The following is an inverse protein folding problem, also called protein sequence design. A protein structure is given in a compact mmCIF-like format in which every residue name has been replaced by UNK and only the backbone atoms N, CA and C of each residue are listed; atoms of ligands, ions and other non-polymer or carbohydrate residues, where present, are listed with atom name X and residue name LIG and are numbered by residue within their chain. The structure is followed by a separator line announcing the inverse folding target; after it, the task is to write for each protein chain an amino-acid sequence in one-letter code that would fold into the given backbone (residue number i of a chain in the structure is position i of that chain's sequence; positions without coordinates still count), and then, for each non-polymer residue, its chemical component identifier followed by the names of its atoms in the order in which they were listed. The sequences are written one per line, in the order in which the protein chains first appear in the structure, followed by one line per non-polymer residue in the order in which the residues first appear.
data_IF_098909140693
#
_entry.id   IF_098909140693
#
_cell.length_a   1.000
_cell.length_b   1.000
_cell.length_c   1.000
_cell.angle_alpha   90.00
_cell.angle_beta   90.00
_cell.angle_gamma   90.00
#
_symmetry.space_group_name_H-M   'P 1'
#
loop_
_entity.id
_entity.type
_entity.pdbx_description
1 polymer ?
#
# COMPACT_ATOMS: atom_id res chain seq x y z
N UNK A 1 19.57 -11.76 7.07
CA UNK A 1 19.33 -11.52 8.38
C UNK A 1 18.74 -10.45 8.75
N UNK A 2 17.66 -9.96 9.29
CA UNK A 2 16.91 -9.23 8.80
C UNK A 2 15.05 -9.25 9.18
N UNK A 3 14.74 -8.70 10.07
CA UNK A 3 13.46 -8.80 10.07
C UNK A 3 12.27 -8.62 9.37
N UNK A 4 11.23 -9.28 9.10
CA UNK A 4 9.62 -9.49 8.50
C UNK A 4 8.49 -9.39 9.20
N UNK A 5 7.42 -8.48 8.78
CA UNK A 5 6.65 -8.45 9.57
C UNK A 5 5.22 -8.45 8.92
N UNK A 6 4.15 -9.28 8.38
CA UNK A 6 2.71 -9.31 8.08
C UNK A 6 2.29 -8.55 9.01
N UNK A 7 1.92 -7.69 8.38
CA UNK A 7 0.34 -6.74 9.23
C UNK A 7 -0.90 -6.96 8.65
N UNK A 8 -1.30 -8.59 9.83
CA UNK A 8 -2.64 -9.19 9.24
C UNK A 8 -3.57 -8.61 9.75
N UNK A 9 -4.93 -8.39 8.72
CA UNK A 9 -6.16 -8.35 9.40
C UNK A 9 -6.15 -9.11 11.00
N UNK A 10 -6.84 -8.11 11.82
CA UNK A 10 -7.09 -8.89 13.44
C UNK A 10 -6.09 -9.54 14.10
N UNK A 11 -4.57 -9.55 13.71
CA UNK A 11 -3.66 -9.69 14.67
C UNK A 11 -2.78 -8.68 15.32
N UNK A 12 -2.35 -8.67 16.24
CA UNK A 12 -1.58 -7.78 16.97
C UNK A 12 -0.61 -7.39 16.01
N UNK A 13 -0.61 -6.21 16.03
CA UNK A 13 0.72 -5.50 15.11
C UNK A 13 1.80 -5.39 15.73
N UNK A 14 1.85 -5.38 17.18
CA UNK A 14 2.99 -4.72 18.19
C UNK A 14 3.30 -3.14 17.74
N UNK A 15 2.39 -2.23 17.18
CA UNK A 15 2.65 -0.90 17.28
C UNK A 15 1.67 -0.24 18.39
N UNK A 16 2.75 0.59 19.16
CA UNK A 16 1.79 1.43 20.35
C UNK A 16 2.61 2.41 20.10
N UNK A 17 1.98 3.91 19.09
CA UNK A 17 2.70 5.21 19.01
C UNK A 17 2.84 6.04 20.39
N UNK A 18 1.61 5.83 21.55
CA UNK A 18 1.34 6.31 22.81
C UNK A 18 2.71 6.10 23.39
N UNK A 19 3.47 5.07 23.27
CA UNK A 19 5.16 4.79 23.67
C UNK A 19 5.91 5.31 22.99
N UNK A 20 6.17 6.60 22.00
CA UNK A 20 6.99 7.33 21.42
C UNK A 20 7.60 8.14 22.74
N UNK A 21 9.04 8.59 22.05
CA UNK A 21 9.68 9.49 23.58
C UNK A 21 8.56 10.70 23.69
N UNK A 22 8.50 11.61 24.61
CA UNK A 22 8.09 12.81 24.38
C UNK A 22 8.83 13.81 23.94
N UNK A 23 9.07 13.99 22.39
CA UNK A 23 9.50 15.09 21.84
C UNK A 23 8.47 16.27 21.01
N UNK A 24 8.54 17.18 20.70
CA UNK A 24 7.90 17.77 19.83
C UNK A 24 7.24 17.22 18.93
N UNK A 25 8.04 17.03 18.13
CA UNK A 25 7.43 16.23 16.56
C UNK A 25 6.83 15.18 17.10
N UNK A 26 6.88 14.25 18.27
CA UNK A 26 6.22 12.79 18.40
C UNK A 26 5.11 13.65 19.12
N UNK A 27 4.96 14.24 19.80
CA UNK A 27 3.59 15.07 20.32
C UNK A 27 2.89 15.91 19.34
N UNK A 28 3.06 16.19 18.43
CA UNK A 28 2.53 16.85 17.39
C UNK A 28 1.84 15.49 15.86
N UNK A 29 2.65 14.60 15.80
CA UNK A 29 2.51 13.57 14.96
C UNK A 29 1.28 12.83 15.78
N UNK A 30 1.01 12.63 17.14
CA UNK A 30 0.30 11.95 18.29
C UNK A 30 -1.01 12.88 18.13
N UNK A 31 -1.39 14.11 18.27
CA UNK A 31 -2.63 14.87 17.78
C UNK A 31 -2.76 14.09 16.77
N UNK A 32 -2.57 14.57 15.77
CA UNK A 32 -3.01 14.28 14.06
C UNK A 32 -3.08 12.82 14.43
N UNK A 33 -2.28 11.98 14.71
CA UNK A 33 -3.00 10.73 15.12
C UNK A 33 -4.02 10.28 15.07
N UNK A 34 -4.32 10.87 16.69
CA UNK A 34 -5.60 11.01 17.32
C UNK A 34 -6.76 11.45 16.82
N UNK A 35 -6.19 12.50 16.48
CA UNK A 35 -7.60 13.42 15.15
C UNK A 35 -7.78 12.15 14.50
N UNK A 36 -7.10 11.25 13.79
CA UNK A 36 -7.25 10.53 12.65
C UNK A 36 -8.29 9.62 13.19
N UNK A 37 -7.89 9.32 13.99
CA UNK A 37 -8.34 7.53 14.46
C UNK A 37 -9.98 8.24 14.83
N UNK A 38 -10.60 9.30 15.46
CA UNK A 38 -12.04 9.76 15.83
C UNK A 38 -12.48 9.88 14.02
N UNK A 39 -11.94 10.55 13.28
CA UNK A 39 -13.08 10.72 11.89
C UNK A 39 -13.49 9.52 11.56
N UNK A 40 -14.80 9.36 10.95
CA UNK A 40 -16.02 8.80 9.98
C UNK A 40 -15.97 8.67 8.77
N UNK A 41 -15.26 10.02 8.30
CA UNK A 41 -15.05 10.05 6.98
C UNK A 41 -13.56 10.92 6.58
N UNK A 42 -13.06 10.70 5.71
CA UNK A 42 -11.49 11.39 5.14
C UNK A 42 -12.02 13.18 5.47
N UNK A 43 -13.25 13.43 4.70
CA UNK A 43 -13.31 15.23 5.17
C UNK A 43 -14.49 15.68 6.10
N UNK A 44 -14.16 14.47 6.93
CA UNK A 44 -14.87 14.74 8.52
C UNK A 44 -14.03 16.26 9.45
N UNK A 45 -14.30 17.17 9.66
CA UNK A 45 -13.60 18.09 10.51
C UNK A 45 -14.10 18.16 11.83
N UNK A 46 -13.52 18.07 12.89
CA UNK A 46 -13.37 17.91 14.14
C UNK A 46 -13.92 19.58 14.94
N UNK A 47 -14.67 19.66 15.66
CA UNK A 47 -14.90 21.02 16.36
C UNK A 47 -13.82 21.19 17.50
N UNK A 48 -13.78 22.88 17.28
CA UNK A 48 -12.42 22.43 18.62
C UNK A 48 -12.40 22.36 19.53
N UNK A 49 -13.76 22.15 20.58
CA UNK A 49 -13.55 21.58 21.62
C UNK A 49 -13.36 19.96 21.59
N UNK A 50 -13.70 18.92 20.81
CA UNK A 50 -12.72 17.95 20.36
C UNK A 50 -12.05 17.73 19.89
N UNK A 51 -11.14 18.97 19.09
CA UNK A 51 -10.05 18.77 19.25
C UNK A 51 -8.66 18.87 20.70
N UNK A 52 -9.53 20.19 21.57
CA UNK A 52 -9.45 20.35 22.92
C UNK A 52 -8.92 19.37 23.72
N UNK A 53 -10.08 18.07 23.93
CA UNK A 53 -10.50 17.38 24.21
C UNK A 53 -9.37 16.35 24.02
N UNK A 54 -9.17 16.11 23.04
CA UNK A 54 -8.16 15.01 22.41
C UNK A 54 -6.95 15.32 22.99
N UNK A 55 -6.40 16.59 22.52
CA UNK A 55 -5.22 17.36 22.96
C UNK A 55 -5.10 16.98 24.92
N UNK A 56 -5.85 17.27 25.34
CA UNK A 56 -5.85 17.42 26.93
C UNK A 56 -5.66 15.77 27.15
N UNK A 57 -6.91 14.99 26.39
CA UNK A 57 -5.95 13.26 26.60
C UNK A 57 -5.28 12.38 26.19
N UNK A 58 -4.50 12.89 25.29
CA UNK A 58 -3.52 12.75 25.12
C UNK A 58 -2.07 13.61 26.18
N UNK A 59 -2.13 14.94 26.58
CA UNK A 59 -1.54 14.96 27.59
C UNK A 59 -1.74 14.70 28.77
N UNK A 60 -2.61 13.85 29.36
CA UNK A 60 -3.00 13.21 30.11
C UNK A 60 -2.11 12.18 30.61
N UNK A 61 -2.63 11.26 29.20
CA UNK A 61 -2.00 9.82 29.08
C UNK A 61 -0.06 9.68 28.96
N UNK A 62 0.06 10.93 28.19
CA UNK A 62 1.39 10.99 28.12
C UNK A 62 2.46 11.87 29.79
N UNK A 63 1.70 11.55 30.46
CA UNK A 63 2.12 11.77 31.96
C UNK A 63 2.24 10.54 32.67
N UNK A 64 1.68 9.19 32.37
CA UNK A 64 1.60 7.85 32.78
C UNK A 64 3.42 7.77 32.29
N UNK A 65 3.80 6.61 33.34
CA UNK A 65 5.25 6.00 32.91
C UNK A 65 5.06 5.44 31.56
N UNK A 66 6.07 5.10 30.66
CA UNK A 66 6.02 4.58 29.56
C UNK A 66 5.28 3.49 29.55
N UNK A 67 5.32 2.29 29.95
CA UNK A 67 4.54 1.13 30.05
C UNK A 67 2.94 0.62 30.20
N UNK A 68 2.71 2.39 30.72
CA UNK A 68 1.41 2.19 31.22
C UNK A 68 0.55 2.76 29.80
N UNK A 69 1.31 3.75 29.01
CA UNK A 69 0.59 4.41 27.99
C UNK A 69 -0.14 3.47 26.63
N UNK A 70 -1.26 3.43 26.45
CA UNK A 70 -1.50 2.82 25.47
C UNK A 70 -3.51 3.44 25.01
N UNK A 71 -3.84 3.08 24.04
CA UNK A 71 -5.26 3.70 23.78
C UNK A 71 -6.02 3.31 24.53
N UNK A 72 -6.66 2.66 25.55
CA UNK A 72 -7.40 2.71 26.19
C UNK A 72 -7.61 3.23 27.55
N UNK A 73 -6.47 3.89 27.91
CA UNK A 73 -5.86 4.99 29.03
C UNK A 73 -6.43 6.59 28.43
N UNK A 74 -6.68 6.72 27.01
CA UNK A 74 -6.81 7.56 26.26
C UNK A 74 -8.57 8.06 26.77
N UNK A 75 -9.24 6.85 26.49
CA UNK A 75 -10.63 7.24 27.06
C UNK A 75 -10.94 7.70 28.68
N UNK A 76 -9.66 7.50 29.61
CA UNK A 76 -10.10 7.68 30.96
C UNK A 76 -9.85 9.32 31.29
N UNK A 77 -10.14 10.11 29.97
CA UNK A 77 -9.40 11.46 30.05
C UNK A 77 -10.82 12.12 29.32
N UNK A 78 -11.81 11.69 28.42
CA UNK A 78 -12.81 11.66 27.76
C UNK A 78 -13.77 11.87 28.36
N UNK A 79 -14.99 12.51 27.69
CA UNK A 79 -16.07 12.53 28.20
C UNK A 79 -16.82 11.38 27.82
N UNK A 80 -17.24 10.35 28.52
CA UNK A 80 -17.84 8.86 28.12
C UNK A 80 -19.59 9.27 28.02
N UNK A 81 -20.13 10.26 28.19
CA UNK A 81 -21.96 10.40 28.09
C UNK A 81 -22.51 11.11 26.67
N UNK A 82 -21.56 11.22 25.89
CA UNK A 82 -21.80 11.75 24.27
C UNK A 82 -21.56 10.44 23.46
N UNK A 83 -22.42 10.05 22.92
CA UNK A 83 -22.58 8.71 22.13
C UNK A 83 -22.06 9.25 20.84
N UNK A 84 -22.12 10.29 20.93
CA UNK A 84 -21.28 10.63 18.81
C UNK A 84 -20.35 10.84 19.29
N UNK A 85 -19.69 11.25 20.87
CA UNK A 85 -18.43 11.94 21.14
C UNK A 85 -17.01 11.46 21.24
N UNK A 86 -16.20 11.98 21.32
CA UNK A 86 -14.93 11.12 20.76
C UNK A 86 -14.36 10.12 21.54
N UNK A 87 -14.95 10.31 23.07
CA UNK A 87 -14.49 8.91 23.33
C UNK A 87 -15.23 7.93 22.78
N UNK A 88 -16.85 7.22 22.39
CA UNK A 88 -17.57 6.85 21.62
C UNK A 88 -16.65 6.46 20.14
N UNK A 89 -16.40 7.42 19.50
CA UNK A 89 -15.63 6.78 18.07
C UNK A 89 -13.95 6.58 18.60
N UNK A 90 -13.66 6.51 19.41
CA UNK A 90 -12.32 5.82 19.71
C UNK A 90 -12.14 4.39 20.41
N UNK A 91 -13.25 4.24 21.56
CA UNK A 91 -13.80 2.41 21.58
C UNK A 91 -13.26 1.75 20.85
N UNK A 92 -13.98 1.97 19.34
CA UNK A 92 -13.54 0.79 18.38
C UNK A 92 -11.68 0.32 18.17
N UNK A 93 -11.08 1.15 18.48
CA UNK A 93 -9.85 0.97 18.68
C UNK A 93 -9.19 0.30 19.96
N UNK A 94 -9.89 0.27 21.36
CA UNK A 94 -9.45 -0.18 22.67
C UNK A 94 -9.67 -1.59 23.18
N UNK A 95 -8.93 -2.51 23.23
CA UNK A 95 -9.13 -3.41 23.98
C UNK A 95 -9.80 -3.50 25.19
N UNK A 96 -10.05 -2.86 26.06
CA UNK A 96 -11.06 -2.24 27.12
C UNK A 96 -12.14 -2.75 27.05
N UNK A 97 -12.64 -2.62 25.49
CA UNK A 97 -14.19 -2.42 25.11
C UNK A 97 -14.19 -3.36 24.28
N UNK A 98 -13.47 -4.08 23.60
CA UNK A 98 -13.08 -5.11 22.43
C UNK A 98 -13.60 -4.80 21.56
N UNK A 99 -12.89 -3.52 21.46
CA UNK A 99 -13.19 -2.82 20.16
C UNK A 99 -12.46 -3.51 18.85
N UNK A 100 -13.42 -3.59 18.02
CA UNK A 100 -12.45 -4.59 16.48
C UNK A 100 -11.41 -3.90 16.13
N UNK A 101 -10.93 -2.81 16.43
CA UNK A 101 -9.49 -2.81 15.69
C UNK A 101 -8.27 -2.49 16.95
N UNK A 102 -8.69 -2.78 18.25
CA UNK A 102 -7.72 -2.68 19.14
C UNK A 102 -6.58 -3.31 18.54
N UNK A 103 -6.68 -4.80 18.21
CA UNK A 103 -5.49 -5.22 17.74
C UNK A 103 -4.09 -4.12 16.96
N UNK A 104 -4.31 -3.10 16.60
CA UNK A 104 -4.02 -2.26 15.29
C UNK A 104 -3.03 -1.55 16.53
N UNK A 105 -3.33 -0.72 17.82
CA UNK A 105 -2.88 0.25 18.46
C UNK A 105 -2.71 0.20 19.79
N UNK A 106 -3.88 -0.71 20.48
CA UNK A 106 -3.17 -1.06 22.04
C UNK A 106 -3.14 -1.72 22.62
N UNK A 107 -1.68 -2.40 21.59
CA UNK A 107 -0.92 -3.19 22.18
C UNK A 107 -0.05 -2.55 23.75
N UNK A 108 0.38 -3.59 24.22
CA UNK A 108 0.57 -3.49 26.05
C UNK A 108 2.48 -2.75 25.40
N UNK A 109 2.76 -3.11 24.70
CA UNK A 109 4.11 -2.62 24.00
C UNK A 109 4.16 -2.29 22.42
N UNK A 110 5.25 -1.06 22.38
CA UNK A 110 5.36 -0.86 20.88
C UNK A 110 7.34 -1.68 20.53
N UNK A 111 6.50 -2.83 19.72
CA UNK A 111 7.65 -4.00 19.33
C UNK A 111 8.33 -2.99 18.18
N UNK A 112 7.37 -2.57 17.01
CA UNK A 112 8.31 -1.28 16.01
C UNK A 112 9.31 -1.14 16.27
N UNK A 113 9.63 -0.07 16.68
CA UNK A 113 10.57 0.97 17.23
C UNK A 113 11.49 -0.19 17.97
N UNK A 114 11.82 -0.60 18.98
CA UNK A 114 12.72 -1.74 19.61
C UNK A 114 13.31 -2.51 17.91
N UNK A 115 12.24 -2.94 16.81
CA UNK A 115 12.58 -3.86 15.95
C UNK A 115 12.98 -3.20 14.99
N UNK A 116 13.50 -2.19 14.47
CA UNK A 116 13.78 -1.12 13.49
C UNK A 116 15.13 -0.47 14.08
N UNK A 117 15.28 -0.31 15.47
CA UNK A 117 16.94 0.11 16.04
C UNK A 117 17.39 -1.57 16.07
N UNK A 118 17.05 -2.64 15.96
CA UNK A 118 17.42 -3.93 16.24
C UNK A 118 18.33 -4.58 14.74
N UNK A 119 17.72 -3.96 13.84
CA UNK A 119 17.88 -4.90 12.29
C UNK A 119 18.03 -3.82 11.49
N UNK A 120 19.02 -3.93 10.50
CA UNK A 120 19.53 -3.48 9.37
C UNK A 120 18.63 -3.22 8.51
N UNK A 121 17.83 -4.20 8.65
CA UNK A 121 16.72 -4.44 7.14
C UNK A 121 15.66 -5.14 7.74
N UNK A 122 14.69 -4.66 7.50
CA UNK A 122 13.11 -5.08 7.94
C UNK A 122 12.41 -4.62 6.91
N UNK A 123 11.36 -5.61 6.46
CA UNK A 123 10.48 -5.69 5.91
C UNK A 123 9.03 -5.35 6.55
N UNK A 124 8.31 -5.14 6.42
CA UNK A 124 6.78 -4.64 6.26
C UNK A 124 5.74 -5.38 5.52
N UNK A 125 5.09 -6.58 5.19
CA UNK A 125 4.41 -7.19 4.75
C UNK A 125 2.96 -6.19 4.81
N UNK A 126 2.25 -5.55 4.26
CA UNK A 126 1.42 -4.70 3.86
C UNK A 126 0.27 -4.94 2.96
N UNK A 127 0.03 -5.96 2.32
CA UNK A 127 -0.84 -6.32 1.26
C UNK A 127 -1.99 -6.50 1.81
N UNK A 128 -2.06 -7.35 2.82
CA UNK A 128 -3.40 -7.39 3.88
C UNK A 128 -4.14 -6.34 4.50
N UNK A 129 -3.35 -5.25 4.85
CA UNK A 129 -3.53 -4.54 5.60
C UNK A 129 -4.13 -2.77 4.77
N UNK A 130 -3.43 -3.10 3.55
CA UNK A 130 -3.92 -1.75 2.10
C UNK A 130 -5.77 -1.83 1.53
N UNK A 131 -6.17 -2.93 1.77
CA UNK A 131 -7.35 -3.11 1.20
C UNK A 131 -8.45 -2.65 2.55
N UNK A 132 -7.81 -3.19 3.88
CA UNK A 132 -8.54 -2.27 4.98
C UNK A 132 -8.39 -0.82 5.20
N UNK A 133 -9.38 0.13 4.54
CA UNK A 133 -9.97 1.36 4.47
C UNK A 133 -10.11 2.08 6.24
N UNK A 134 -10.54 1.07 7.26
CA UNK A 134 -10.65 1.77 8.09
C UNK A 134 -9.03 2.26 8.83
N UNK A 135 -8.09 1.57 8.71
CA UNK A 135 -6.81 0.51 9.39
C UNK A 135 -6.06 1.29 8.38
N UNK A 136 -5.62 1.00 6.98
CA UNK A 136 -4.68 2.01 6.03
C UNK A 136 -4.36 3.22 6.71
N UNK A 137 -4.94 4.28 6.76
CA UNK A 137 -4.22 5.54 6.94
C UNK A 137 -4.11 5.55 8.11
N UNK A 138 -4.25 5.74 9.46
CA UNK A 138 -3.93 5.62 10.59
C UNK A 138 -2.16 5.17 11.00
N UNK A 139 -2.12 3.51 10.39
CA UNK A 139 -1.05 2.19 10.30
C UNK A 139 -0.01 3.02 9.62
N UNK A 140 -0.40 3.80 8.23
CA UNK A 140 0.21 4.23 7.12
C UNK A 140 1.75 5.19 7.86
N UNK A 141 0.58 6.43 8.26
CA UNK A 141 0.82 7.58 8.99
C UNK A 141 1.80 7.33 10.12
N UNK A 142 1.38 6.21 10.71
CA UNK A 142 2.62 5.53 12.19
C UNK A 142 3.82 5.13 11.36
N UNK A 143 3.97 4.32 10.36
CA UNK A 143 5.03 3.42 10.09
C UNK A 143 5.80 4.76 9.06
N UNK A 144 5.28 6.18 8.28
CA UNK A 144 5.97 7.09 7.76
C UNK A 144 6.43 7.51 8.97
N UNK A 145 5.82 7.53 10.16
CA UNK A 145 6.71 8.86 11.14
C UNK A 145 7.84 8.26 11.45
N UNK A 146 7.69 6.74 11.94
CA UNK A 146 8.97 6.21 11.99
C UNK A 146 10.16 6.30 10.94
N UNK A 147 9.87 6.08 9.45
CA UNK A 147 10.51 6.48 8.46
C UNK A 147 11.12 7.63 8.48
N UNK A 148 10.20 8.65 9.02
CA UNK A 148 10.82 10.36 8.99
C UNK A 148 11.61 10.60 9.87
N UNK A 149 11.80 9.77 11.10
CA UNK A 149 12.95 9.72 12.10
C UNK A 149 13.68 9.16 11.73
N UNK A 150 13.99 7.85 10.92
CA UNK A 150 15.12 7.49 10.30
C UNK A 150 16.37 8.14 9.31
N UNK A 151 15.34 8.93 8.40
CA UNK A 151 16.13 9.93 7.96
C UNK A 151 16.90 11.43 8.42
N UNK A 152 17.29 10.71 9.75
CA UNK A 152 18.78 11.45 10.46
C UNK A 152 19.58 12.23 9.69
N UNK A 153 20.13 11.54 8.86
CA UNK A 153 22.07 11.82 8.47
C UNK A 153 22.12 10.10 8.11
N UNK A 154 22.31 9.18 8.47
CA UNK A 154 22.62 7.89 8.33
C UNK A 154 21.57 7.67 7.05
N UNK A 155 22.59 6.44 6.48
CA UNK A 155 22.51 5.84 5.03
C UNK A 155 20.97 5.04 5.28
N UNK A 156 19.71 5.54 4.73
CA UNK A 156 18.78 5.09 4.58
C UNK A 156 18.25 4.34 3.08
N UNK A 157 17.52 3.38 2.67
CA UNK A 157 16.88 2.80 1.49
C UNK A 157 15.34 2.05 2.01
N UNK A 158 14.30 3.08 1.92
CA UNK A 158 13.11 2.83 1.32
C UNK A 158 13.01 2.25 0.33
N UNK A 159 12.91 0.48 0.70
CA UNK A 159 12.40 0.20 -0.57
C UNK A 159 10.71 0.08 -0.59
N UNK A 160 9.78 0.83 -1.93
CA UNK A 160 8.91 0.86 -1.87
C UNK A 160 7.72 0.11 -3.09
N UNK A 161 8.01 -1.36 -2.57
CA UNK A 161 6.95 -2.34 -3.55
C UNK A 161 5.71 -2.11 -3.72
N UNK A 162 5.03 -2.24 -4.96
CA UNK A 162 3.19 -1.96 -5.27
C UNK A 162 3.21 -0.52 -5.08
N UNK A 163 4.67 0.07 -5.66
CA UNK A 163 4.63 1.92 -5.36
C UNK A 163 3.52 2.29 -6.38
N UNK A 164 2.57 2.32 -6.77
CA UNK A 164 0.80 2.58 -7.69
C UNK A 164 -0.11 2.41 -6.70
N UNK A 165 0.10 1.26 -6.23
CA UNK A 165 -0.93 1.13 -5.44
C UNK A 165 -1.05 1.68 -3.88
N UNK A 166 -0.28 2.37 -3.07
CA UNK A 166 0.36 2.86 -2.26
C UNK A 166 0.11 4.00 -2.73
N UNK A 167 0.43 4.74 -3.93
CA UNK A 167 0.32 6.40 -4.22
C UNK A 167 -1.43 6.52 -4.33
N UNK A 168 -2.29 5.60 -4.56
CA UNK A 168 -3.84 5.61 -4.09
C UNK A 168 -4.25 6.23 -3.11
N UNK A 169 -3.26 6.05 -2.20
CA UNK A 169 -3.55 6.84 -0.18
C UNK A 169 -2.61 7.99 -0.26
N UNK A 170 -3.63 9.25 -0.24
CA UNK A 170 -3.39 10.74 0.23
C UNK A 170 -1.92 10.53 0.70
N UNK A 171 -1.76 10.04 1.87
CA UNK A 171 -0.99 10.14 3.21
C UNK A 171 0.58 9.48 2.89
N UNK A 172 0.31 8.69 1.86
CA UNK A 172 1.92 7.80 1.15
C UNK A 172 1.87 9.05 -0.01
N UNK A 173 0.90 9.56 -0.49
CA UNK A 173 1.57 10.01 -1.50
C UNK A 173 2.29 11.56 -1.61
N UNK A 174 1.53 11.79 -0.48
CA UNK A 174 2.78 13.38 0.45
C UNK A 174 3.77 13.03 1.09
N UNK A 175 3.74 11.74 1.60
CA UNK A 175 5.09 10.94 2.57
C UNK A 175 6.24 10.35 0.85
N UNK A 176 5.59 10.29 -0.15
CA UNK A 176 6.61 10.02 -1.40
C UNK A 176 7.09 11.41 -2.02
N UNK A 177 6.11 11.73 -2.21
CA UNK A 177 6.94 13.29 -2.70
C UNK A 177 7.70 14.20 -1.86
N UNK A 178 7.66 14.12 -0.81
CA UNK A 178 8.42 14.69 0.41
C UNK A 178 9.47 14.31 0.25
N UNK A 179 9.55 12.59 0.38
CA UNK A 179 10.63 11.88 0.18
C UNK A 179 11.67 12.22 -0.91
N UNK A 180 10.91 11.99 -2.49
CA UNK A 180 11.90 12.54 -3.16
C UNK A 180 12.56 13.62 -3.20
N UNK A 181 11.62 14.69 -2.69
CA UNK A 181 12.17 16.25 -2.82
C UNK A 181 13.06 16.38 -1.79
N UNK A 182 13.26 15.78 -0.72
CA UNK A 182 14.44 16.04 0.35
C UNK A 182 15.04 15.29 0.63
N UNK A 183 14.87 13.49 0.50
CA UNK A 183 15.75 12.43 1.52
C UNK A 183 17.43 12.40 1.12
N UNK A 184 17.64 12.83 -0.25
CA UNK A 184 18.59 13.28 -0.80
C UNK A 184 19.75 14.29 0.07
N UNK A 185 19.17 14.98 0.83
CA UNK A 185 20.06 16.11 1.74
C UNK A 185 20.34 15.28 3.21
N UNK A 186 20.04 14.07 3.08
CA UNK A 186 20.13 13.25 4.53
C UNK A 186 20.37 12.21 4.07
N UNK A 187 21.84 11.24 2.99
CA UNK A 187 22.07 10.41 2.81
C UNK A 187 20.94 8.87 2.48
N UNK A 188 19.38 9.71 2.26
CA UNK A 188 18.54 8.45 2.47
C UNK A 188 17.63 8.42 0.68
N UNK A 189 17.59 7.48 0.07
CA UNK A 189 16.77 7.62 -0.87
C UNK A 189 15.04 6.40 -0.64
N UNK A 190 14.04 6.78 -0.96
CA UNK A 190 13.56 6.01 -1.97
C UNK A 190 13.27 5.02 -2.81
N UNK A 191 13.43 4.08 -3.35
CA UNK A 191 13.39 3.23 -4.75
C UNK A 191 12.07 2.57 -4.37
N UNK A 192 11.36 2.55 -5.68
CA UNK A 192 9.81 2.21 -6.03
C UNK A 192 10.05 1.50 -7.32
N UNK A 193 9.23 0.07 -6.77
CA UNK A 193 8.64 -0.47 -8.16
C UNK A 193 7.21 -0.60 -8.54
N UNK A 194 7.02 -0.35 -9.75
CA UNK A 194 5.71 -0.58 -10.82
C UNK A 194 6.10 -1.39 -11.56
N UNK A 195 4.49 -2.35 -11.67
CA UNK A 195 4.85 -3.18 -13.19
C UNK A 195 4.17 -2.29 -14.12
N UNK A 196 3.47 -0.99 -14.06
CA UNK A 196 3.06 -0.69 -15.14
C UNK A 196 3.71 1.39 -15.24
N UNK A 197 3.98 1.93 -16.12
CA UNK A 197 4.47 2.69 -16.70
C UNK A 197 3.16 4.10 -16.32
N UNK A 198 2.13 3.89 -16.86
CA UNK A 198 0.60 5.03 -16.33
C UNK A 198 0.30 4.88 -15.26
N UNK A 199 0.60 3.73 -14.33
CA UNK A 199 -0.14 4.03 -12.97
C UNK A 199 1.05 4.85 -12.19
N UNK A 200 2.45 5.42 -12.82
CA UNK A 200 3.18 6.21 -12.19
C UNK A 200 2.83 7.83 -12.80
N UNK A 201 2.94 7.95 -14.23
CA UNK A 201 2.28 8.72 -14.98
C UNK A 201 0.62 9.49 -14.46
N UNK A 202 -0.29 8.65 -13.78
CA UNK A 202 -1.40 9.22 -13.61
C UNK A 202 -1.54 9.66 -12.05
N UNK A 203 -0.34 9.97 -11.61
CA UNK A 203 -0.43 9.78 -10.18
C UNK A 203 -0.22 11.01 -9.82
N UNK A 204 -1.05 11.57 -8.20
CA UNK A 204 -0.80 13.40 -8.32
C UNK A 204 0.42 13.95 -7.97
N UNK A 205 1.31 12.81 -8.10
CA UNK A 205 2.68 13.43 -7.98
C UNK A 205 3.96 13.06 -8.92
N UNK A 206 3.09 12.40 -10.06
CA UNK A 206 3.76 11.92 -11.42
C UNK A 206 4.99 12.78 -12.22
N UNK A 207 4.73 14.02 -12.11
CA UNK A 207 6.40 14.51 -12.02
C UNK A 207 7.43 14.94 -11.46
N UNK A 208 7.01 14.45 -10.04
CA UNK A 208 7.85 14.49 -8.78
C UNK A 208 8.52 13.40 -9.20
N UNK A 209 7.72 12.60 -9.11
CA UNK A 209 8.54 11.02 -9.67
C UNK A 209 9.66 11.27 -10.63
N UNK A 210 9.36 11.37 -11.91
CA UNK A 210 10.09 11.76 -12.57
C UNK A 210 10.83 12.41 -13.25
N UNK A 211 10.84 13.72 -12.51
CA UNK A 211 12.18 14.62 -11.81
C UNK A 211 13.09 14.20 -11.42
N UNK A 212 13.18 13.84 -9.77
CA UNK A 212 13.68 14.18 -8.61
C UNK A 212 13.93 12.38 -8.56
N UNK A 213 13.75 11.54 -9.60
CA UNK A 213 14.60 9.99 -9.70
C UNK A 213 15.18 9.70 -10.66
N UNK A 214 16.53 10.35 -10.77
CA UNK A 214 17.60 10.50 -11.71
C UNK A 214 17.55 9.33 -12.35
N UNK A 215 17.81 7.93 -11.64
CA UNK A 215 18.11 6.91 -11.85
C UNK A 215 17.31 5.84 -12.10
N UNK A 216 16.78 5.41 -13.70
CA UNK A 216 15.46 4.69 -13.76
C UNK A 216 15.71 2.94 -14.44
N UNK A 217 15.10 1.97 -14.06
CA UNK A 217 15.61 1.02 -14.59
C UNK A 217 14.54 0.60 -15.00
N UNK A 218 14.21 0.00 -16.36
CA UNK A 218 13.55 -0.37 -17.38
C UNK A 218 13.47 -1.86 -17.67
N UNK A 219 13.08 -2.72 -17.57
CA UNK A 219 12.88 -4.07 -17.92
C UNK A 219 12.21 -4.02 -19.33
N UNK A 220 12.36 -5.39 -20.05
CA UNK A 220 11.85 -5.53 -21.54
C UNK A 220 10.68 -5.67 -21.80
N UNK A 221 9.93 -5.04 -22.14
CA UNK A 221 8.27 -4.96 -22.24
C UNK A 221 7.37 -4.73 -23.64
N UNK A 222 7.16 -5.73 -24.20
CA UNK A 222 6.64 -5.75 -25.53
C UNK A 222 5.67 -4.99 -25.85
N UNK A 223 4.63 -4.15 -24.64
CA UNK A 223 3.13 -3.91 -24.73
C UNK A 223 3.86 -2.39 -24.26
N UNK A 224 5.10 -1.98 -23.87
CA UNK A 224 4.87 -0.50 -23.96
C UNK A 224 4.62 0.80 -24.73
N UNK A 225 3.66 1.45 -24.33
CA UNK A 225 3.06 2.78 -25.42
C UNK A 225 4.31 3.72 -25.25
N UNK A 226 4.31 4.34 -26.43
CA UNK A 226 5.39 5.42 -27.27
C UNK A 226 5.79 6.51 -26.10
N UNK A 227 4.33 7.03 -26.09
CA UNK A 227 3.78 8.51 -25.36
C UNK A 227 4.39 8.09 -23.68
N UNK A 228 3.87 6.77 -23.03
CA UNK A 228 4.08 6.84 -21.84
C UNK A 228 5.77 6.87 -21.72
N UNK A 229 6.25 5.96 -22.44
CA UNK A 229 7.78 5.91 -22.38
C UNK A 229 8.58 6.75 -23.19
N UNK A 230 8.46 7.37 -23.90
CA UNK A 230 9.32 8.68 -24.60
C UNK A 230 8.71 10.11 -23.89
N UNK A 231 7.55 10.46 -23.62
CA UNK A 231 7.29 12.06 -23.38
C UNK A 231 6.96 11.74 -21.45
N UNK A 232 6.57 10.78 -21.32
CA UNK A 232 6.26 10.83 -19.62
C UNK A 232 7.89 10.28 -18.93
N UNK A 233 8.51 9.84 -19.58
CA UNK A 233 9.81 9.16 -19.01
C UNK A 233 10.79 9.87 -19.46
N UNK A 234 11.09 10.62 -20.49
CA UNK A 234 12.32 11.26 -21.59
C UNK A 234 12.84 10.23 -22.13
N UNK A 235 12.57 8.80 -22.78
CA UNK A 235 13.53 8.27 -23.42
C UNK A 235 13.27 8.41 -24.76
N UNK A 236 14.33 8.25 -25.12
CA UNK A 236 14.87 8.47 -26.73
C UNK A 236 14.10 6.73 -27.58
N UNK A 237 13.90 7.05 -29.00
CA UNK A 237 13.68 6.42 -30.19
C UNK A 237 14.80 4.88 -29.95
N UNK A 238 15.55 5.17 -29.40
CA UNK A 238 16.95 4.10 -29.74
C UNK A 238 16.42 3.14 -28.03
N UNK A 239 16.20 3.81 -26.77
CA UNK A 239 15.98 3.38 -25.69
C UNK A 239 14.49 2.79 -25.99
N UNK A 240 13.83 3.15 -26.08
CA UNK A 240 12.03 2.86 -26.61
C UNK A 240 12.60 1.74 -27.42
N UNK A 241 12.93 1.65 -28.40
CA UNK A 241 13.01 0.22 -29.38
C UNK A 241 13.28 -0.63 -28.88
N UNK A 242 15.01 -0.29 -27.81
CA UNK A 242 15.45 -1.42 -26.98
C UNK A 242 14.87 -2.31 -25.97
N UNK A 243 14.03 -1.59 -25.09
CA UNK A 243 12.46 -1.89 -24.38
C UNK A 243 11.96 -2.56 -25.15
N UNK A 244 11.04 -2.39 -26.23
CA UNK A 244 9.93 -2.68 -26.56
C UNK A 244 10.29 -3.96 -27.75
N UNK A 245 11.28 -3.91 -28.48
CA UNK A 245 11.52 -5.14 -29.32
C UNK A 245 13.21 -5.51 -29.40
N UNK A 246 14.08 -5.51 -28.51
CA UNK A 246 15.26 -6.07 -29.04
C UNK A 246 15.66 -6.34 -27.89
N UNK A 247 15.58 -5.91 -26.54
CA UNK A 247 15.63 -6.94 -25.41
C UNK A 247 14.30 -8.22 -24.94
N UNK A 248 14.74 -9.36 -25.15
CA UNK A 248 13.90 -10.56 -24.64
C UNK A 248 13.76 -10.39 -23.20
N UNK A 249 12.39 -10.50 -22.75
CA UNK A 249 11.58 -11.36 -21.99
C UNK A 249 12.12 -11.89 -21.46
N UNK A 250 12.95 -12.33 -19.88
CA UNK A 250 13.75 -13.45 -19.33
C UNK A 250 15.24 -13.22 -19.87
N UNK A 251 15.64 -12.66 -20.16
CA UNK A 251 17.20 -12.51 -20.70
C UNK A 251 18.05 -12.20 -19.30
N UNK A 252 17.33 -11.21 -18.39
CA UNK A 252 17.96 -10.82 -17.40
C UNK A 252 18.53 -9.84 -17.75
N UNK A 253 18.22 -8.92 -19.21
CA UNK A 253 18.90 -8.12 -19.67
C UNK A 253 17.91 -6.85 -19.28
N UNK A 254 18.32 -5.58 -18.97
CA UNK A 254 17.76 -4.30 -18.76
C UNK A 254 18.40 -2.98 -18.85
N UNK A 255 17.23 -1.69 -19.26
CA UNK A 255 18.72 -0.38 -19.07
C UNK A 255 17.99 0.03 -18.52
N UNK A 256 19.72 0.96 -17.92
CA UNK A 256 19.89 1.12 -16.40
C UNK A 256 19.76 3.28 -17.76
N UNK A 257 18.71 3.67 -17.19
CA UNK A 257 18.68 5.11 -17.55
C UNK A 257 19.05 6.20 -16.23
N UNK A 258 20.30 6.90 -16.58
CA UNK A 258 20.54 8.07 -15.74
C UNK A 258 20.81 9.45 -16.12
N UNK A 259 19.72 10.42 -16.17
CA UNK A 259 19.35 11.67 -16.73
C UNK A 259 19.50 11.37 -18.55
N UNK A 260 20.88 11.55 -19.29
CA UNK A 260 21.38 11.88 -20.73
C UNK A 260 21.89 10.70 -20.83
N UNK A 261 22.34 9.45 -19.71
CA UNK A 261 23.59 8.40 -20.42
C UNK A 261 22.40 7.46 -20.02
N UNK A 262 22.30 6.20 -20.74
CA UNK A 262 21.80 4.29 -20.60
C UNK A 262 22.80 4.28 -20.87
N UNK A 263 22.77 3.16 -19.86
CA UNK A 263 23.71 1.51 -20.09
C UNK A 263 22.46 0.21 -20.16
N UNK A 264 22.88 -0.45 -21.03
CA UNK A 264 21.91 -1.62 -21.05
C UNK A 264 23.14 -2.17 -20.29
N UNK A 265 22.45 -3.33 -19.15
CA UNK A 265 23.11 -4.03 -18.50
C UNK A 265 22.55 -5.64 -18.18
N UNK A 266 23.34 -6.56 -17.65
CA UNK A 266 22.46 -8.32 -18.04
C UNK A 266 23.14 -8.80 -16.71
N UNK A 267 21.90 -8.77 -15.70
CA UNK A 267 22.26 -9.27 -14.67
C UNK A 267 22.73 -11.26 -14.61
N UNK A 268 23.86 -11.54 -14.37
CA UNK A 268 23.95 -13.26 -14.49
C UNK A 268 23.66 -13.66 -13.19
N UNK A 269 22.67 -14.68 -13.27
CA UNK A 269 21.94 -15.28 -12.30
C UNK A 269 22.15 -16.93 -12.15
N UNK A 270 23.02 -17.45 -13.20
CA UNK A 270 23.67 -18.47 -13.58
C UNK A 270 24.07 -19.59 -11.99
N UNK A 271 23.64 -20.53 -12.07
CA UNK A 271 23.66 -21.29 -10.32
C UNK A 271 23.21 -21.20 -9.23
N UNK A 272 22.24 -19.82 -9.25
CA UNK A 272 21.44 -19.48 -8.38
C UNK A 272 20.42 -19.68 -8.29
N UNK A 273 20.01 -20.95 -8.34
CA UNK A 273 18.74 -21.72 -8.70
C UNK A 273 18.27 -21.35 -7.03
N UNK A 274 18.41 -22.29 -6.11
CA UNK A 274 18.46 -22.24 -4.84
C UNK A 274 18.25 -20.71 -3.98
N UNK A 275 18.64 -19.68 -4.48
CA UNK A 275 18.24 -18.40 -3.82
C UNK A 275 17.39 -17.23 -5.10
N UNK A 276 17.20 -18.03 -6.14
CA UNK A 276 16.02 -17.42 -6.68
C UNK A 276 14.73 -18.15 -6.09
N UNK A 277 14.85 -19.87 -5.49
CA UNK A 277 13.86 -20.35 -5.36
C UNK A 277 12.88 -19.67 -3.84
N UNK A 278 14.47 -18.95 -3.41
CA UNK A 278 14.26 -18.66 -1.79
C UNK A 278 13.29 -16.86 -1.64
N UNK A 279 13.60 -16.28 -2.87
CA UNK A 279 13.32 -14.79 -3.05
C UNK A 279 11.49 -14.97 -3.37
N UNK A 280 11.52 -16.37 -4.57
CA UNK A 280 10.43 -16.44 -5.21
C UNK A 280 8.90 -16.10 -4.27
N UNK A 281 8.37 -15.26 -4.31
CA UNK A 281 6.52 -15.46 -3.98
C UNK A 281 5.47 -16.22 -4.82
N UNK A 282 6.30 -17.48 -5.48
CA UNK A 282 5.09 -18.19 -5.95
C UNK A 282 4.63 -19.59 -4.78
N UNK A 283 3.36 -19.43 -4.66
CA UNK A 283 2.87 -19.70 -4.06
C UNK A 283 2.96 -21.51 -3.09
N UNK A 284 3.60 -22.02 -4.04
CA UNK A 284 3.96 -23.42 -3.96
C UNK A 284 5.33 -23.58 -3.08
N UNK A 285 6.18 -22.54 -3.59
CA UNK A 285 7.93 -22.10 -2.53
C UNK A 285 7.46 -21.49 -1.06
N UNK A 286 6.05 -20.45 -1.21
CA UNK A 286 5.68 -20.16 0.27
C UNK A 286 5.14 -21.05 1.21
N UNK A 287 4.08 -22.21 0.89
CA UNK A 287 3.76 -23.17 0.96
C UNK A 287 4.79 -24.20 2.04
N UNK A 288 6.19 -24.34 0.82
CA UNK A 288 7.37 -25.40 0.96
C UNK A 288 8.08 -24.78 2.47
N UNK A 289 8.34 -23.40 2.31
CA UNK A 289 8.58 -22.85 2.60
C UNK A 289 8.12 -22.70 4.46
N UNK A 290 6.85 -22.47 4.10
CA UNK A 290 5.74 -22.36 5.70
C UNK A 290 5.88 -24.01 6.24
N UNK A 291 5.95 -25.12 5.66
CA UNK A 291 5.90 -26.35 5.94
C UNK A 291 7.56 -26.71 6.36
N UNK A 292 8.52 -26.47 5.89
CA UNK A 292 9.69 -26.64 6.68
C UNK A 292 9.71 -25.80 7.91
N UNK A 293 9.31 -24.45 7.73
CA UNK A 293 9.22 -23.27 9.47
C UNK A 293 8.65 -24.26 10.41
N UNK A 294 7.38 -25.15 9.97
CA UNK A 294 6.71 -25.90 11.11
C UNK A 294 6.97 -27.08 11.56
N UNK A 295 8.24 -27.56 10.58
CA UNK A 295 8.76 -28.71 10.76
C UNK A 295 10.03 -28.74 11.33
N UNK A 296 10.87 -27.91 11.19
CA UNK A 296 12.33 -27.60 12.12
C UNK A 296 12.50 -26.61 12.83
N UNK A 297 11.49 -25.73 12.54
CA UNK A 297 11.45 -24.24 13.07
C UNK A 297 11.55 -22.71 12.64
N UNK A 298 11.58 -21.83 13.29
CA UNK A 298 11.50 -20.63 12.38
C UNK A 298 12.53 -20.04 12.22
N UNK A 299 14.13 -20.46 12.62
CA UNK A 299 15.29 -20.17 12.64
C UNK A 299 15.98 -20.54 10.90
N UNK A 300 16.06 -19.22 10.37
CA UNK A 300 16.71 -19.72 8.99
C UNK A 300 18.03 -20.91 9.03
N UNK A 301 18.68 -21.22 9.74
CA UNK A 301 19.74 -22.15 10.17
C UNK A 301 19.20 -23.44 10.09
N UNK A 302 17.86 -23.76 10.46
CA UNK A 302 17.32 -25.44 10.75
C UNK A 302 16.25 -25.63 9.61
N UNK A 303 16.00 -24.71 8.53
CA UNK A 303 15.30 -24.72 7.41
C UNK A 303 15.48 -24.57 6.33
N UNK A 304 16.73 -23.27 5.89
CA UNK A 304 17.22 -23.01 4.73
C UNK A 304 17.77 -24.07 4.09
N UNK A 305 18.22 -24.84 4.50
CA UNK A 305 19.32 -25.89 3.72
C UNK A 305 18.42 -26.96 3.52
N UNK A 306 17.59 -27.29 3.93
CA UNK A 306 16.51 -28.34 3.71
C UNK A 306 15.50 -27.53 2.12
N UNK A 307 15.23 -26.60 2.66
CA UNK A 307 14.48 -25.84 1.56
C UNK A 307 15.22 -25.76 0.17
N UNK A 308 16.43 -25.04 0.13
CA UNK A 308 17.59 -25.29 -1.34
C UNK A 308 17.91 -26.13 -1.93
N UNK A 309 18.05 -27.24 -0.92
CA UNK A 309 18.09 -28.87 -1.30
C UNK A 309 16.53 -29.53 -2.51
N UNK A 310 15.75 -29.20 -1.51
CA UNK A 310 14.37 -29.50 -2.38
C UNK A 310 14.23 -28.87 -3.67
N UNK A 311 14.90 -27.89 -3.36
CA UNK A 311 14.49 -26.14 -4.72
C UNK A 311 15.50 -27.05 -6.43
N UNK A 312 16.49 -27.52 -5.86
CA UNK A 312 17.75 -27.53 -6.73
C UNK A 312 17.24 -29.16 -6.92
N UNK A 313 16.86 -29.76 -6.29
CA UNK A 313 16.72 -31.14 -6.66
C UNK A 313 15.84 -31.45 -8.04
N UNK A 314 15.92 -32.40 -8.88
CA UNK A 314 14.94 -32.37 -10.05
C UNK A 314 13.99 -32.85 -10.25
N UNK A 315 12.65 -32.23 -10.59
CA UNK A 315 11.24 -32.45 -10.15
C UNK A 315 11.52 -34.23 -10.52
N UNK A 316 11.00 -34.74 -9.56
CA UNK A 316 10.42 -36.26 -9.27
C UNK A 316 9.67 -36.65 -10.31
N UNK A 317 9.20 -37.11 -11.22
CA UNK A 317 8.36 -37.76 -12.53
C UNK A 317 7.28 -37.88 -11.49
N UNK A 318 5.98 -37.39 -12.15
CA UNK A 318 4.73 -37.22 -11.61
C UNK A 318 4.10 -38.84 -12.18
N UNK A 319 4.22 -39.63 -11.00
CA UNK A 319 3.60 -40.64 -11.17
C UNK A 319 2.19 -40.58 -11.45
N UNK A 320 1.70 -41.22 -12.89
CA UNK A 320 0.02 -40.66 -13.28
C UNK A 320 -0.53 -41.73 -11.86
N UNK A 321 -1.40 -40.93 -11.65
CA UNK A 321 -2.60 -41.84 -10.56
C UNK A 321 -3.03 -43.19 -11.24
N UNK A 322 -2.84 -44.41 -10.12
CA UNK A 322 -2.87 -45.86 -11.19
C UNK A 322 -4.21 -45.97 -10.94
N UNK A 323 -5.17 -46.45 -12.00
CA UNK A 323 -6.38 -46.35 -12.30
C UNK A 323 -7.20 -47.62 -11.22
N UNK A 324 -7.74 -47.60 -10.41
CA UNK A 324 -8.38 -48.30 -9.47
C UNK A 324 -9.20 -49.88 -10.45
N UNK A 325 -9.03 -50.97 -10.01
CA UNK A 325 -9.31 -52.03 -10.78
C UNK A 325 -10.49 -51.80 -10.61
N UNK A 326 -11.78 -51.81 -11.81
CA UNK A 326 -13.06 -51.79 -11.68
C UNK A 326 -14.06 -53.09 -11.08
N UNK A 327 -14.45 -52.96 -10.13
CA UNK A 327 -15.28 -54.37 -9.92
C UNK A 327 -16.16 -55.45 -11.11
N UNK A 328 -16.21 -56.39 -10.95
CA UNK A 328 -17.05 -57.39 -11.62
C UNK A 328 -18.17 -57.30 -11.60
N UNK A 329 -18.54 -57.30 -13.38
CA UNK A 329 -19.81 -57.33 -13.64
C UNK A 329 -20.55 -58.83 -13.22
N UNK A 330 -21.93 -58.82 -12.33
CA UNK A 330 -22.71 -59.81 -12.01
C UNK A 330 -23.81 -59.99 -13.35
N UNK A 331 -24.29 -60.90 -13.73
CA UNK A 331 -25.07 -61.40 -14.52
C UNK A 331 -26.17 -61.58 -14.03
N UNK A 332 -27.62 -61.56 -15.11
CA UNK A 332 -28.94 -61.98 -14.88
C UNK A 332 -30.01 -61.42 -14.39
N UNK A 333 -31.32 -61.62 -15.02
CA UNK A 333 -31.60 -61.77 -16.05
C UNK A 333 -32.99 -60.76 -16.27
N UNK A 334 -33.56 -60.85 -17.80
CA UNK A 334 -34.51 -60.37 -18.55
C UNK A 334 -35.96 -61.14 -18.12
N UNK A 335 -37.06 -60.42 -17.66
CA UNK A 335 -38.07 -61.11 -18.65
C UNK A 335 -38.71 -60.26 -19.22
N UNK A 336 -38.83 -60.87 -21.08
CA UNK A 336 -40.30 -60.65 -21.94
C UNK A 336 -41.30 -58.90 -21.84
N UNK A 337 -41.96 -59.11 -23.18
CA UNK A 337 -42.85 -57.97 -23.36
C UNK A 337 -44.38 -58.36 -23.41
N UNK A 338 -45.11 -57.14 -23.28
CA UNK A 338 -46.41 -57.08 -24.25
C UNK A 338 -46.98 -55.47 -23.49
N UNK A 339 -47.40 -55.06 -24.38
CA UNK A 339 -48.41 -54.78 -25.48
C UNK A 339 -49.80 -53.98 -25.05
N UNK A 340 -50.22 -52.55 -24.87
CA UNK A 340 -51.45 -52.17 -25.60
C UNK A 340 -51.41 -50.36 -25.25
N UNK A 341 -51.37 -49.52 -26.38
CA UNK A 341 -52.18 -48.66 -26.60
C UNK A 341 -52.72 -47.78 -25.78
N UNK A 342 -53.45 -46.59 -25.33
CA UNK A 342 -54.35 -45.53 -25.94
C UNK A 342 -54.49 -44.42 -26.00
N UNK A 343 -54.59 -43.36 -27.18
CA UNK A 343 -55.42 -41.77 -27.37
C UNK A 343 -54.42 -40.76 -26.70
N UNK A 344 -54.35 -39.78 -27.65
CA UNK A 344 -54.28 -38.57 -27.37
C UNK A 344 -55.27 -38.01 -27.96
N UNK A 345 -55.77 -36.40 -27.50
CA UNK A 345 -55.03 -35.52 -28.35
C UNK A 345 -54.97 -34.05 -28.06
N UNK A 346 -55.23 -32.93 -28.32
CA UNK A 346 -54.27 -31.95 -28.67
C UNK A 346 -55.33 -30.60 -27.77
N UNK A 347 -54.90 -29.36 -27.10
CA UNK A 347 -55.19 -28.04 -27.89
C UNK A 347 -56.64 -27.61 -27.72
N UNK A 348 -56.93 -26.10 -27.31
CA UNK A 348 -56.16 -24.80 -27.62
C UNK A 348 -55.99 -23.55 -26.61
N UNK A 349 -55.97 -22.81 -27.17
CA UNK A 349 -55.54 -20.85 -25.93
C UNK A 349 -56.95 -20.57 -26.97
N UNK A 350 -57.69 -19.30 -26.32
CA UNK A 350 -57.53 -17.77 -27.63
C UNK A 350 -57.20 -16.50 -26.85
N UNK A 351 -57.05 -15.75 -27.87
CA UNK A 351 -57.20 -13.82 -27.17
C UNK A 351 -58.69 -13.72 -27.11
N UNK A 352 -58.53 -12.24 -26.85
CA UNK A 352 -57.99 -11.16 -27.44
C UNK A 352 -58.67 -9.41 -26.79
N UNK A 353 -57.85 -8.82 -27.14
CA UNK A 353 -58.44 -7.27 -27.03
C UNK A 353 -59.53 -6.52 -26.14
N UNK A 354 -59.32 -5.16 -26.39
CA UNK A 354 -58.84 -3.69 -27.13
C UNK A 354 -58.94 -2.73 -26.44
N UNK A 355 -57.97 -1.87 -26.76
CA UNK A 355 -58.15 0.29 -26.33
C UNK A 355 -59.03 0.67 -27.45
N UNK A 356 -59.56 1.99 -27.04
CA UNK A 356 -58.37 3.01 -27.16
C UNK A 356 -58.56 4.34 -26.26
N UNK A 357 -58.13 5.74 -27.28
CA UNK A 357 -57.42 6.69 -27.68
C UNK A 357 -56.91 7.41 -27.43
N UNK A 358 -56.37 8.11 -28.22
CA UNK A 358 -55.71 10.06 -28.02
C UNK A 358 -55.30 10.60 -27.11
N UNK A 359 -53.99 11.41 -27.52
CA UNK A 359 -53.23 12.29 -27.28
C UNK A 359 -53.77 13.83 -27.18
N UNK A 360 -52.83 15.24 -27.54
CA UNK A 360 -51.43 14.90 -26.20
C UNK A 360 -51.73 16.51 -25.60
N UNK A 361 -51.07 16.95 -24.78
CA UNK A 361 -50.37 18.37 -24.43
C UNK A 361 -48.65 18.49 -23.96
N UNK A 362 -47.96 19.82 -24.77
CA UNK A 362 -46.87 20.29 -23.97
C UNK A 362 -45.97 19.72 -23.05
N UNK A 363 -44.80 20.07 -23.28
CA UNK A 363 -43.37 20.40 -22.17
C UNK A 363 -43.16 21.50 -22.30
N UNK A 364 -42.51 22.22 -21.39
CA UNK A 364 -41.21 22.57 -21.69
C UNK A 364 -40.51 22.39 -20.46
N UNK A 365 -39.12 22.31 -20.83
CA UNK A 365 -38.12 22.29 -19.62
C UNK A 365 -37.51 23.64 -18.99
N UNK A 366 -37.43 23.98 -18.26
CA UNK A 366 -36.36 25.48 -17.78
C UNK A 366 -34.79 25.29 -18.22
N UNK A 367 -34.49 26.49 -19.17
CA UNK A 367 -33.25 26.78 -19.25
C UNK A 367 -32.43 26.88 -18.08
N UNK A 368 -30.78 26.83 -17.88
CA UNK A 368 -30.11 27.69 -16.96
C UNK A 368 -29.52 28.89 -17.92
N UNK A 369 -29.44 30.23 -16.91
CA UNK A 369 -29.15 31.23 -16.91
C UNK A 369 -27.52 31.22 -17.33
N UNK A 370 -27.47 32.43 -18.45
CA UNK A 370 -26.23 32.54 -18.97
C UNK A 370 -25.44 33.53 -18.13
N UNK A 371 -23.87 33.14 -17.68
CA UNK A 371 -23.67 34.47 -16.97
C UNK A 371 -22.55 35.38 -17.82
N UNK A 372 -23.10 36.51 -18.31
CA UNK A 372 -21.70 37.48 -18.59
C UNK A 372 -20.19 37.69 -18.58
N UNK A 373 -19.05 37.91 -19.56
CA UNK A 373 -18.03 37.63 -19.13
C UNK A 373 -17.97 39.35 -18.52
N UNK A 374 -16.32 39.50 -17.90
CA UNK A 374 -16.06 41.32 -17.60
C UNK A 374 -14.71 41.18 -17.79
N UNK A 375 -14.27 42.13 -18.33
CA UNK A 375 -12.80 42.33 -19.38
C UNK A 375 -11.76 42.62 -18.58
N UNK A 376 -10.96 43.01 -18.91
CA UNK A 376 -9.16 43.08 -18.75
C UNK A 376 -9.17 45.09 -18.86
N UNK A 377 -8.28 45.73 -18.68
CA UNK A 377 -7.30 45.53 -18.07
C UNK A 377 -6.67 46.61 -17.01
N UNK A 378 -6.00 47.53 -17.29
CA UNK A 378 -4.18 47.51 -16.12
C UNK A 378 -4.53 48.74 -15.55
N UNK A 379 -3.39 48.55 -14.56
CA UNK A 379 -2.10 49.32 -14.31
C UNK A 379 -1.23 49.72 -12.66
N UNK A 380 0.52 49.36 -13.40
CA UNK A 380 1.24 50.44 -12.47
C UNK A 380 1.60 49.80 -11.30
N UNK A 381 2.90 49.79 -11.01
CA UNK A 381 3.82 49.80 -10.36
C UNK A 381 4.21 51.13 -9.07
N UNK A 382 4.91 51.08 -8.09
CA UNK A 382 6.10 50.45 -7.54
C UNK A 382 6.60 50.03 -6.04
N UNK A 383 7.57 49.65 -6.07
CA UNK A 383 8.47 49.21 -4.52
C UNK A 383 8.80 50.74 -4.24
N UNK A 384 9.36 50.71 -2.82
CA UNK A 384 10.63 51.45 -2.31
C UNK A 384 11.17 50.20 -1.27
N UNK A 385 12.36 49.71 -1.01
CA UNK A 385 13.36 49.72 0.10
C UNK A 385 13.96 50.79 0.60
N UNK A 386 14.67 50.21 2.22
CA UNK A 386 15.94 50.18 2.39
C UNK A 386 16.21 48.76 3.22
N UNK A 387 17.68 48.17 2.62
CA UNK A 387 18.39 49.04 2.90
C UNK A 387 19.22 49.57 4.17
N UNK A 388 19.97 48.38 5.09
CA UNK A 388 20.80 48.70 5.42
C UNK A 388 21.63 47.33 5.64
N UNK A 389 23.18 47.67 6.09
CA UNK A 389 24.28 46.82 5.70
C UNK A 389 25.48 47.10 6.61
N UNK A 390 26.11 46.00 7.55
CA UNK A 390 27.51 46.07 7.98
C UNK A 390 27.58 44.71 8.61
N UNK A 391 28.97 43.91 8.40
CA UNK A 391 28.90 42.50 8.34
C UNK A 391 29.72 41.78 9.72
N UNK A 392 29.53 40.37 9.83
CA UNK A 392 30.66 39.25 10.02
C UNK A 392 31.73 39.69 10.03
N UNK A 393 32.63 39.38 11.49
CA UNK A 393 33.65 39.30 11.54
C UNK A 393 34.17 37.27 10.85
N UNK A 394 35.32 37.08 10.32
CA UNK A 394 35.63 35.86 9.85
C UNK A 394 36.22 35.14 11.88
N UNK A 395 36.67 34.24 11.55
CA UNK A 395 37.03 33.41 13.01
C UNK A 395 38.40 33.55 13.42
N UNK A 396 38.93 33.30 14.70
CA UNK A 396 40.26 33.48 14.91
C UNK A 396 40.84 31.76 15.07
N UNK A 397 41.83 31.41 14.68
CA UNK A 397 42.49 30.16 15.03
C UNK A 397 43.32 30.34 15.60
N UNK A 398 43.52 29.38 17.49
CA UNK A 398 44.97 28.72 17.60
C UNK A 398 44.35 28.15 18.81
N UNK A 399 45.66 27.72 19.30
CA UNK A 399 46.72 26.81 18.99
C UNK A 399 46.49 25.08 18.53
#
# INVERSE_FOLDING_TARGET
GGAYLPLKNGRATGCNPLQLPATPDNAEFLKQWLRRLVLRTPDEVLTVRQEDDLDQALRGTLLLDRPARRLSRVLEFLDPTDPEGVHARLKKWCAKDNGAYAWVFDNPTDDIVPLLDANAIVGFDVTDFLDNAAVRDPLSMYLFHLVRRMVDGRRLVVWADEFARLLADPSFADFAKNGLETWRKKEAALVSFTQSANHVLDSQIARAIVEQTPTKVFFPNPDADYAEYTEGFSLSDREFRLIKQELEPGSHAFLIKQNHTSVVATLDLRGLDAELAVISGRTANVERMTRLIQTHGPAPADWLPAFQHSATAPAAPTTPPTADPQPARSRSPHPTHREATLTQPLHPSPTHARAPDATPNANPTPAPTPRTPRADAPTSHPHPVPADATPHPAPQAHP
#
